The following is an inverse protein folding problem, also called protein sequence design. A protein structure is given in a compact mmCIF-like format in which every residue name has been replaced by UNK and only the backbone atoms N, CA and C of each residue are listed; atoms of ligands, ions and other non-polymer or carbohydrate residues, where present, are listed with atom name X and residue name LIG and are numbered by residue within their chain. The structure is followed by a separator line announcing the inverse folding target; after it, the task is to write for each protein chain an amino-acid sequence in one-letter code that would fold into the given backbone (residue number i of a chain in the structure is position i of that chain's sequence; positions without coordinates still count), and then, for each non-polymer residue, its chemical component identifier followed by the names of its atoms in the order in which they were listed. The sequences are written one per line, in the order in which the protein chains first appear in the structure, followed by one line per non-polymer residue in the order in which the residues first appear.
data_IF_655464298492
#
_entry.id   IF_655464298492
#
_cell.length_a   1.000
_cell.length_b   1.000
_cell.length_c   1.000
_cell.angle_alpha   90.00
_cell.angle_beta   90.00
_cell.angle_gamma   90.00
#
_symmetry.space_group_name_H-M   'P 1'
#
loop_
_entity.id
_entity.type
_entity.pdbx_description
1 polymer ?
#
# COMPACT_ATOMS: atom_id res chain seq x y z
N UNK A 1 0.23 -7.23 -0.85
CA UNK A 1 0.69 -6.18 -1.81
C UNK A 1 2.05 -5.93 -1.20
N UNK A 2 2.67 -5.73 -2.57
CA UNK A 2 4.46 -5.92 -2.57
C UNK A 2 4.67 -4.20 -3.73
N UNK A 3 5.89 -3.57 -3.72
CA UNK A 3 6.71 -2.99 -3.85
C UNK A 3 8.16 -3.37 -4.29
N UNK A 4 8.72 -3.96 -5.00
CA UNK A 4 10.30 -4.55 -5.14
C UNK A 4 11.30 -3.46 -4.72
N UNK A 5 11.39 -1.96 -4.92
CA UNK A 5 11.81 -0.65 -5.10
C UNK A 5 11.67 -0.24 -4.01
N UNK A 6 10.85 -0.19 -3.08
CA UNK A 6 10.40 0.27 -1.56
C UNK A 6 11.02 -0.81 -0.52
N UNK A 7 10.75 -2.43 -0.97
CA UNK A 7 11.37 -3.59 0.28
C UNK A 7 10.78 -4.90 -0.54
N UNK A 8 12.34 -5.10 -0.97
CA UNK A 8 13.15 -6.55 -1.81
C UNK A 8 12.52 -7.68 -0.62
N UNK A 9 12.94 -7.43 0.37
CA UNK A 9 12.98 -8.21 1.10
C UNK A 9 11.27 -8.74 1.46
N UNK A 10 10.55 -7.85 1.77
CA UNK A 10 9.05 -7.95 1.94
C UNK A 10 8.22 -8.42 0.72
N UNK A 11 9.13 -8.15 -0.65
CA UNK A 11 8.51 -8.61 -1.71
C UNK A 11 8.69 -10.30 -1.72
N UNK A 12 9.95 -10.45 -1.60
CA UNK A 12 10.55 -12.02 -1.51
C UNK A 12 9.74 -12.92 -0.84
N UNK A 13 9.82 -12.26 1.03
CA UNK A 13 8.71 -13.00 1.91
C UNK A 13 7.22 -13.32 1.51
N UNK A 14 6.89 -12.15 0.75
CA UNK A 14 5.51 -12.10 0.49
C UNK A 14 5.26 -13.12 -0.90
N UNK A 15 6.14 -13.35 -2.00
CA UNK A 15 6.09 -14.81 -2.88
C UNK A 15 6.35 -15.99 -2.29
N UNK A 16 7.15 -15.99 -1.30
CA UNK A 16 7.33 -17.43 -0.63
C UNK A 16 6.20 -17.68 0.27
N UNK A 17 5.38 -16.85 1.17
CA UNK A 17 4.29 -17.22 1.44
C UNK A 17 3.18 -17.67 0.86
N UNK A 18 3.27 -16.70 -0.28
CA UNK A 18 2.26 -17.36 -1.39
C UNK A 18 2.06 -18.21 -2.25
N UNK A 19 3.76 -18.82 -2.52
CA UNK A 19 4.01 -20.38 -3.12
C UNK A 19 3.85 -21.39 -1.78
N UNK A 20 3.91 -21.17 -0.42
CA UNK A 20 4.09 -22.81 0.58
C UNK A 20 2.59 -22.43 0.66
N UNK A 21 1.61 -21.24 0.21
CA UNK A 21 0.19 -21.70 0.91
C UNK A 21 -0.88 -22.65 0.09
N UNK A 22 -1.08 -23.97 0.50
CA UNK A 22 -1.91 -25.07 -0.09
C UNK A 22 -3.33 -23.92 -0.58
N UNK A 23 -3.31 -23.41 -1.48
CA UNK A 23 -4.34 -23.10 -2.22
C UNK A 23 -3.89 -21.33 -2.73
N UNK A 24 -5.44 -21.16 -3.71
CA UNK A 24 -5.17 -19.90 -4.48
C UNK A 24 -4.29 -18.88 -3.68
N UNK A 25 -3.72 -18.24 -4.31
CA UNK A 25 -2.59 -16.94 -3.90
C UNK A 25 -2.58 -15.30 -4.76
N UNK A 26 -2.84 -14.51 -4.22
CA UNK A 26 -2.66 -12.81 -4.70
C UNK A 26 -1.92 -12.61 -4.37
N UNK A 27 -0.92 -12.07 -5.59
CA UNK A 27 0.20 -10.60 -4.87
C UNK A 27 -0.12 -10.01 -6.01
N UNK A 28 -0.43 -8.70 -5.21
CA UNK A 28 -0.73 -7.21 -6.31
C UNK A 28 0.43 -6.34 -5.74
N UNK A 29 1.11 -6.65 -6.83
CA UNK A 29 2.49 -5.50 -7.41
C UNK A 29 2.10 -4.37 -7.72
N UNK A 30 3.26 -3.16 -7.19
CA UNK A 30 3.17 -1.44 -7.52
C UNK A 30 4.00 -1.83 -8.65
N UNK A 31 3.58 -1.15 -9.50
CA UNK A 31 3.95 -0.75 -11.35
C UNK A 31 4.35 0.33 -11.23
N UNK A 32 5.09 1.11 -11.55
CA UNK A 32 5.37 2.13 -12.43
C UNK A 32 5.06 2.34 -13.54
N UNK A 33 4.56 3.37 -14.41
CA UNK A 33 4.31 3.44 -15.74
C UNK A 33 4.84 4.66 -16.11
N UNK A 34 5.20 4.25 -17.54
CA UNK A 34 5.83 5.29 -18.33
C UNK A 34 4.83 6.51 -18.83
N UNK A 35 3.87 5.81 -19.37
CA UNK A 35 2.71 6.66 -19.41
C UNK A 35 1.91 7.68 -18.16
N UNK A 36 2.62 7.39 -16.95
CA UNK A 36 1.89 8.41 -15.90
C UNK A 36 2.77 9.44 -16.12
N UNK A 37 3.97 9.47 -16.98
CA UNK A 37 4.97 10.38 -17.41
C UNK A 37 6.55 10.20 -16.09
N UNK A 38 7.16 9.45 -16.05
CA UNK A 38 8.47 9.13 -15.31
C UNK A 38 9.35 9.36 -16.28
N UNK A 39 10.07 9.34 -15.18
CA UNK A 39 11.76 9.20 -15.65
C UNK A 39 11.72 7.42 -15.15
N UNK A 40 12.22 6.59 -16.34
CA UNK A 40 12.31 4.95 -16.13
C UNK A 40 12.88 4.65 -15.19
N UNK A 41 14.20 5.20 -14.96
CA UNK A 41 15.51 4.60 -13.97
C UNK A 41 15.01 5.26 -13.17
N UNK A 42 14.25 6.50 -12.50
CA UNK A 42 13.45 5.85 -11.36
C UNK A 42 12.42 5.73 -10.91
N UNK A 43 12.29 4.67 -11.76
CA UNK A 43 10.88 3.56 -11.22
C UNK A 43 11.28 3.32 -10.29
N UNK A 44 12.07 2.69 -9.35
CA UNK A 44 12.30 1.76 -8.57
C UNK A 44 12.40 3.17 -7.31
N UNK A 45 12.96 4.43 -7.21
CA UNK A 45 12.61 5.52 -6.27
C UNK A 45 11.04 5.85 -6.23
N UNK A 46 10.72 5.79 -7.70
CA UNK A 46 8.93 6.05 -7.70
C UNK A 46 7.84 5.11 -6.54
N UNK A 47 8.47 3.56 -7.28
CA UNK A 47 7.69 2.97 -5.83
C UNK A 47 8.01 2.85 -4.27
N UNK A 48 9.22 3.58 -4.06
CA UNK A 48 9.78 3.78 -2.73
C UNK A 48 9.02 4.76 -2.31
N UNK A 49 8.62 6.16 -3.60
CA UNK A 49 7.95 6.86 -2.20
C UNK A 49 6.54 6.38 -2.74
N UNK A 50 5.97 5.98 -3.20
CA UNK A 50 4.60 5.13 -3.03
C UNK A 50 4.46 4.93 -1.59
N UNK A 51 5.65 3.82 -1.52
CA UNK A 51 5.25 3.47 -0.05
C UNK A 51 5.20 4.31 1.21
N UNK A 52 6.74 5.06 0.86
CA UNK A 52 7.12 6.12 1.96
C UNK A 52 6.34 7.28 2.52
N UNK A 53 5.10 7.47 1.11
CA UNK A 53 3.92 8.30 1.26
C UNK A 53 2.78 7.63 1.72
N UNK A 54 2.86 6.53 2.19
CA UNK A 54 1.71 6.02 2.39
C UNK A 54 0.65 5.84 1.26
N UNK A 55 0.97 6.22 0.35
CA UNK A 55 0.32 5.50 -0.99
C UNK A 55 -0.34 4.74 -1.23
N UNK A 56 0.89 3.36 -1.05
CA UNK A 56 1.06 2.15 -1.31
C UNK A 56 1.66 1.67 -0.35
N UNK A 57 0.60 0.72 0.87
CA UNK A 57 0.99 0.63 2.01
C UNK A 57 1.32 -1.31 1.42
N UNK A 58 2.46 -1.37 2.18
CA UNK A 58 2.70 -3.03 2.07
C UNK A 58 1.60 -4.16 2.93
N UNK A 59 1.44 -4.96 2.43
CA UNK A 59 0.81 -5.92 3.45
C UNK A 59 0.25 -7.28 3.01
N UNK A 60 0.73 -8.52 3.97
CA UNK A 60 0.45 -9.76 3.97
C UNK A 60 -0.80 -9.98 4.81
N UNK A 61 -1.59 -11.10 3.99
CA UNK A 61 -2.97 -11.68 5.07
C UNK A 61 -2.90 -13.15 4.49
N UNK A 62 -2.27 -13.71 5.58
CA UNK A 62 -2.73 -15.72 5.47
C UNK A 62 -3.85 -16.32 6.56
N UNK A 63 -4.33 -16.77 6.06
CA UNK A 63 -5.64 -17.11 6.28
C UNK A 63 -5.00 -18.17 7.84
N UNK A 64 -4.32 -18.95 6.96
CA UNK A 64 -3.71 -20.29 7.91
C UNK A 64 -3.15 -19.45 9.79
N UNK A 65 -2.82 -18.03 9.40
CA UNK A 65 -2.06 -17.92 11.27
C UNK A 65 -3.48 -17.68 11.72
N UNK A 66 -4.25 -17.36 11.44
CA UNK A 66 -6.03 -17.14 12.12
C UNK A 66 -6.83 -18.39 12.26
N UNK A 67 -6.36 -19.42 11.89
CA UNK A 67 -6.50 -20.96 12.80
C UNK A 67 -5.81 -21.18 13.46
N UNK A 68 -4.36 -20.75 13.47
CA UNK A 68 -3.85 -20.87 15.01
C UNK A 68 -3.70 -19.89 16.08
N UNK A 69 -5.04 -19.24 16.14
CA UNK A 69 -5.31 -18.02 16.89
C UNK A 69 -4.43 -16.59 16.45
N UNK A 70 -4.05 -16.78 15.76
CA UNK A 70 -2.93 -15.29 15.29
C UNK A 70 -3.46 -14.10 14.58
N UNK A 71 -2.88 -13.15 14.19
CA UNK A 71 -3.85 -12.37 13.37
C UNK A 71 -3.09 -12.44 11.89
N UNK A 72 -4.32 -12.78 11.08
CA UNK A 72 -3.65 -12.73 9.50
C UNK A 72 -3.38 -11.70 8.77
N UNK A 73 -3.82 -10.64 9.39
CA UNK A 73 -3.29 -9.28 8.23
C UNK A 73 -1.98 -9.22 9.00
N UNK A 74 -1.20 -8.60 7.93
CA UNK A 74 0.00 -8.36 8.36
C UNK A 74 0.23 -7.05 8.25
N UNK A 75 0.58 -5.64 8.47
CA UNK A 75 1.20 -4.22 8.04
C UNK A 75 2.88 -3.89 8.22
N UNK A 76 3.36 -4.41 6.66
CA UNK A 76 4.49 -4.74 6.68
C UNK A 76 5.36 -3.15 6.61
N UNK A 77 4.53 -2.11 5.88
CA UNK A 77 5.23 -0.99 5.85
C UNK A 77 5.57 0.06 7.46
N UNK A 78 6.53 0.53 7.18
CA UNK A 78 6.53 1.45 8.13
C UNK A 78 6.05 3.11 8.05
N UNK A 79 5.35 3.32 9.15
CA UNK A 79 4.26 4.98 9.12
C UNK A 79 5.17 5.78 7.80
N UNK A 80 3.79 6.11 6.99
CA UNK A 80 4.59 7.40 5.98
C UNK A 80 5.40 8.59 6.70
N UNK A 81 5.99 8.69 6.09
CA UNK A 81 7.07 9.79 6.28
C UNK A 81 7.80 10.78 4.98
N UNK A 82 7.00 10.61 4.05
CA UNK A 82 7.28 11.35 2.91
C UNK A 82 5.98 12.40 2.89
N UNK A 83 5.51 13.60 2.41
CA UNK A 83 4.66 13.71 2.09
C UNK A 83 4.15 13.16 1.27
N UNK A 84 2.76 13.67 0.24
CA UNK A 84 2.05 12.69 -0.66
C UNK A 84 2.64 13.40 -1.88
N UNK A 85 2.50 14.65 -1.70
CA UNK A 85 2.99 15.27 -2.80
C UNK A 85 4.34 15.29 -3.59
N UNK A 86 5.13 14.18 -2.67
CA UNK A 86 6.35 14.13 -3.22
C UNK A 86 6.59 12.83 -3.77
N UNK A 87 5.64 11.97 -3.61
CA UNK A 87 4.98 11.24 -4.98
C UNK A 87 3.99 11.45 -6.05
N UNK A 88 3.01 12.35 -6.04
CA UNK A 88 1.90 12.93 -6.59
C UNK A 88 2.78 13.17 -7.83
N UNK A 89 3.71 14.17 -7.27
CA UNK A 89 4.37 15.58 -8.45
C UNK A 89 5.47 14.67 -8.94
N UNK A 90 5.94 13.84 -8.51
CA UNK A 90 7.25 12.92 -9.66
C UNK A 90 6.42 12.67 -11.01
N UNK A 91 5.14 12.36 -10.38
CA UNK A 91 4.60 12.46 -12.33
C UNK A 91 3.98 13.33 -12.41
N UNK A 92 4.47 13.51 -14.29
CA UNK A 92 3.65 14.44 -15.20
C UNK A 92 2.81 14.39 -15.09
N UNK A 93 1.55 13.18 -15.16
CA UNK A 93 0.02 13.16 -14.99
C UNK A 93 -0.50 14.82 -14.18
N UNK A 94 -0.09 14.27 -12.80
CA UNK A 94 -0.35 15.29 -11.51
C UNK A 94 -0.17 16.69 -11.63
N UNK A 95 1.40 16.82 -12.29
CA UNK A 95 2.06 18.12 -12.36
C UNK A 95 1.31 19.15 -13.38
N UNK A 96 0.61 18.14 -14.79
CA UNK A 96 -0.79 18.13 -16.13
C UNK A 96 -1.12 19.62 -15.03
N UNK A 97 -2.05 18.68 -14.23
CA UNK A 97 -2.91 19.28 -13.43
C UNK A 97 -2.71 20.68 -12.55
N UNK A 98 -1.78 20.50 -12.06
CA UNK A 98 -0.95 21.37 -11.09
C UNK A 98 -0.57 22.97 -12.23
N UNK A 99 -0.31 22.66 -12.96
CA UNK A 99 -0.39 23.64 -14.07
C UNK A 99 -1.34 24.99 -14.73
N UNK A 100 -2.47 23.41 -15.26
CA UNK A 100 -3.41 24.07 -15.83
C UNK A 100 -4.35 24.67 -14.37
N UNK A 101 -4.63 23.79 -13.85
CA UNK A 101 -5.50 24.29 -12.02
C UNK A 101 -5.08 23.92 -10.98
N UNK A 102 -4.18 24.70 -10.53
CA UNK A 102 -3.07 24.62 -9.13
C UNK A 102 -4.49 24.75 -8.04
N UNK A 103 -5.16 25.43 -8.42
CA UNK A 103 -6.47 25.23 -7.14
C UNK A 103 -7.19 23.91 -6.85
N UNK A 104 -7.10 23.40 -7.88
CA UNK A 104 -7.62 22.20 -8.53
C UNK A 104 -7.13 20.62 -7.62
N UNK A 105 -5.74 21.03 -8.27
CA UNK A 105 -4.54 20.00 -7.93
C UNK A 105 -4.69 20.06 -6.58
N UNK A 106 -4.50 21.13 -5.95
CA UNK A 106 -4.27 21.39 -4.03
C UNK A 106 -5.76 21.16 -3.63
N UNK A 107 -6.88 21.09 -4.13
CA UNK A 107 -8.26 20.16 -3.08
C UNK A 107 -8.09 19.05 -3.53
N UNK A 108 -7.54 18.39 -4.64
CA UNK A 108 -7.91 17.05 -4.70
C UNK A 108 -6.15 16.53 -4.53
N UNK A 109 -5.45 17.33 -4.23
CA UNK A 109 -4.06 16.21 -3.03
C UNK A 109 -4.20 16.60 -1.43
N UNK A 110 -4.91 17.16 -1.25
CA UNK A 110 -5.56 17.12 0.16
C UNK A 110 -6.44 15.99 0.49
N UNK A 111 -7.95 16.05 -0.05
CA UNK A 111 -8.84 14.74 -0.58
C UNK A 111 -7.98 13.69 -0.58
N UNK A 112 -6.59 13.15 -1.39
CA UNK A 112 -6.18 12.14 -1.87
C UNK A 112 -5.27 11.77 -0.03
N UNK A 113 -4.77 12.75 0.64
CA UNK A 113 -4.25 12.49 1.69
C UNK A 113 -5.09 12.06 2.70
N UNK A 114 -5.87 12.97 2.80
CA UNK A 114 -7.69 12.51 3.78
C UNK A 114 -7.79 10.77 3.69
N UNK A 115 -7.45 10.49 2.12
CA UNK A 115 -7.81 8.99 1.32
C UNK A 115 -6.81 8.14 2.36
N UNK A 116 -5.57 8.28 2.46
CA UNK A 116 -4.19 7.75 2.93
C UNK A 116 -4.43 8.15 4.08
N UNK A 117 -4.64 8.90 4.83
CA UNK A 117 -4.53 9.01 6.27
C UNK A 117 -5.50 7.70 7.04
N UNK A 118 -6.83 8.02 6.46
CA UNK A 118 -7.80 7.36 7.20
C UNK A 118 -7.51 5.59 6.82
N UNK A 119 -7.26 5.09 5.31
CA UNK A 119 -6.51 3.86 5.05
C UNK A 119 -5.34 3.47 5.65
N UNK A 120 -4.50 3.92 6.35
CA UNK A 120 -4.07 4.12 6.86
C UNK A 120 -3.77 3.76 8.12
N UNK A 121 -4.71 4.21 8.92
CA UNK A 121 -5.45 4.07 10.20
C UNK A 121 -6.07 2.99 10.46
N UNK A 122 -6.82 2.37 9.24
CA UNK A 122 -7.78 1.43 8.98
C UNK A 122 -6.64 0.19 9.00
N UNK A 123 -5.63 0.28 8.35
CA UNK A 123 -4.08 -0.63 8.65
C UNK A 123 -3.72 -0.77 9.84
N UNK A 124 -3.38 0.21 10.48
CA UNK A 124 -2.71 0.06 11.89
C UNK A 124 -3.80 -0.70 12.92
N UNK A 125 -5.59 -0.02 12.70
CA UNK A 125 -5.90 -1.09 13.45
C UNK A 125 -6.32 -2.36 13.31
N UNK A 126 -6.10 -2.78 11.84
CA UNK A 126 -6.42 -4.62 11.76
C UNK A 126 -5.31 -4.90 12.09
N UNK A 127 -3.97 -4.64 12.58
CA UNK A 127 -2.57 -4.77 12.36
C UNK A 127 -2.55 -5.15 13.98
N UNK A 128 -3.16 -4.32 14.80
CA UNK A 128 -3.65 -4.55 16.69
C UNK A 128 -4.46 -5.85 16.80
N UNK A 129 -5.52 -5.37 16.17
CA UNK A 129 -6.65 -6.08 16.37
C UNK A 129 -6.28 -7.50 16.25
N UNK A 130 -6.01 -8.58 17.50
CA UNK A 130 -5.85 -9.79 17.70
C UNK A 130 -6.97 -10.56 16.57
N UNK A 131 -7.04 -11.96 16.42
CA UNK A 131 -7.76 -12.68 15.95
C UNK A 131 -9.41 -12.55 16.39
N UNK A 132 -9.66 -12.14 17.49
CA UNK A 132 -10.64 -12.37 18.10
C UNK A 132 -12.61 -11.38 17.07
N UNK A 133 -12.19 -10.36 16.24
CA UNK A 133 -13.02 -9.60 16.22
C UNK A 133 -13.54 -9.93 14.42
N UNK A 134 -12.45 -11.16 13.72
CA UNK A 134 -12.67 -11.79 12.76
C UNK A 134 -13.81 -13.02 12.89
N UNK A 135 -13.91 -13.34 14.43
CA UNK A 135 -14.59 -14.64 14.47
C UNK A 135 -15.74 -14.34 15.06
N UNK A 136 -16.77 -12.74 14.88
CA UNK A 136 -17.68 -12.53 15.09
C UNK A 136 -18.23 -12.48 14.38
N UNK A 137 -17.95 -12.57 13.12
CA UNK A 137 -18.84 -11.82 11.97
C UNK A 137 -19.26 -13.23 11.25
N UNK A 138 -18.32 -14.15 11.33
CA UNK A 138 -18.91 -15.84 10.64
C UNK A 138 -20.08 -15.73 11.55
N UNK A 139 -20.18 -15.71 12.40
CA UNK A 139 -21.86 -16.62 13.27
C UNK A 139 -22.72 -15.52 12.58
N UNK A 140 -22.54 -14.44 12.05
CA UNK A 140 -24.05 -14.24 11.42
C UNK A 140 -25.03 -14.29 9.88
N UNK A 141 -24.10 -15.82 9.74
CA UNK A 141 -24.96 -16.33 8.74
C UNK A 141 -25.33 -17.57 8.45
#
# INVERSE_FOLDING_TARGET
RVAMGADPQQTLTALRDAEAYDGPSLVIAYSHCIAHGIEMRQGLDQQYRAVASGHWPLVRYDPAVRASGGNPFQLDSPRPRLPLEDYVYHELRYRMLRNSDPAEAERLLRLKQEAVDQRWQTYEEMATRGADRFAADTRRT
#
